data_IF_891391491917
#
_entry.id   IF_891391491917
#
_cell.length_a   1.000
_cell.length_b   1.000
_cell.length_c   1.000
_cell.angle_alpha   90.00
_cell.angle_beta   90.00
_cell.angle_gamma   90.00
#
_symmetry.space_group_name_H-M   'P 1'
#
loop_
_entity.id
_entity.type
_entity.pdbx_description
1 polymer ?
#
# COMPACT_ATOMS: atom_id res chain seq x y z
N UNK A 1 -32.01 -19.30 -3.96
CA UNK A 1 -31.43 -19.58 -2.94
C UNK A 1 -29.86 -19.82 -4.00
N UNK A 2 -28.70 -19.54 -3.85
CA UNK A 2 -27.70 -18.89 -4.63
C UNK A 2 -26.94 -20.77 -3.92
N UNK A 3 -26.76 -21.60 -4.60
CA UNK A 3 -25.89 -22.99 -4.59
C UNK A 3 -24.67 -22.70 -3.63
N UNK A 4 -24.75 -23.25 -2.22
CA UNK A 4 -23.40 -23.00 -1.14
C UNK A 4 -21.87 -23.24 -2.27
N UNK A 5 -21.87 -24.62 -3.03
CA UNK A 5 -21.18 -25.01 -3.54
C UNK A 5 -20.41 -23.97 -4.49
N UNK A 6 -20.80 -23.26 -5.53
CA UNK A 6 -20.20 -22.34 -5.78
C UNK A 6 -19.53 -21.36 -5.57
N UNK A 7 -20.09 -20.93 -4.16
CA UNK A 7 -19.11 -19.78 -3.28
C UNK A 7 -17.71 -20.92 -2.91
N UNK A 8 -18.07 -22.22 -2.55
CA UNK A 8 -16.30 -22.94 -2.24
C UNK A 8 -15.56 -23.56 -3.28
N UNK A 9 -16.00 -23.59 -4.52
CA UNK A 9 -15.13 -23.95 -5.76
C UNK A 9 -14.49 -22.42 -6.31
N UNK A 10 -15.01 -21.34 -5.87
CA UNK A 10 -14.08 -19.72 -6.33
C UNK A 10 -13.27 -19.62 -5.33
N UNK A 11 -13.43 -20.28 -3.60
CA UNK A 11 -11.85 -20.10 -2.83
C UNK A 11 -11.25 -21.20 -2.98
N UNK A 12 -11.56 -22.40 -3.75
CA UNK A 12 -10.17 -23.29 -3.91
C UNK A 12 -9.44 -22.86 -5.10
N UNK A 13 -9.93 -21.62 -5.81
CA UNK A 13 -9.67 -21.02 -7.59
C UNK A 13 -8.89 -20.03 -6.80
N UNK A 14 -8.71 -19.15 -5.74
CA UNK A 14 -7.75 -17.94 -5.80
C UNK A 14 -6.72 -18.68 -4.20
N UNK A 15 -6.02 -19.84 -5.05
CA UNK A 15 -4.87 -20.19 -4.20
C UNK A 15 -3.47 -19.16 -4.32
N UNK A 16 -3.75 -18.43 -5.26
CA UNK A 16 -2.67 -17.52 -5.74
C UNK A 16 -3.20 -16.38 -4.55
N UNK A 17 -1.86 -15.84 -4.16
CA UNK A 17 -1.87 -14.63 -2.81
C UNK A 17 -1.49 -13.17 -4.44
N UNK A 18 -2.36 -12.24 -3.73
CA UNK A 18 -2.60 -11.03 -4.65
C UNK A 18 -2.34 -9.91 -4.29
N UNK A 19 -2.35 -8.80 -5.48
CA UNK A 19 -2.13 -7.48 -4.81
C UNK A 19 -3.34 -6.82 -5.04
N UNK A 20 -3.48 -6.23 -3.25
CA UNK A 20 -4.60 -5.75 -2.57
C UNK A 20 -4.83 -4.42 -2.64
N UNK A 21 -5.55 -3.72 -3.08
CA UNK A 21 -5.45 -2.19 -2.54
C UNK A 21 -7.11 -2.13 -1.73
N UNK A 22 -6.85 -1.06 -0.20
CA UNK A 22 -7.43 -1.18 0.36
C UNK A 22 -7.75 0.28 0.86
N UNK A 23 -9.20 1.02 -0.28
CA UNK A 23 -9.37 2.42 0.08
C UNK A 23 -10.59 2.51 1.17
N UNK A 24 -9.96 3.73 2.16
CA UNK A 24 -10.54 3.69 2.96
C UNK A 24 -10.33 5.73 3.84
N UNK A 25 -11.70 6.14 4.52
CA UNK A 25 -11.37 7.21 5.32
C UNK A 25 -9.87 6.79 5.92
N UNK A 26 -9.75 8.22 6.91
CA UNK A 26 -9.09 8.10 7.72
C UNK A 26 -9.46 8.15 9.12
N UNK A 27 -9.23 7.02 10.04
CA UNK A 27 -9.79 6.62 10.72
C UNK A 27 -10.48 5.19 10.92
N UNK A 28 -10.82 5.06 10.02
CA UNK A 28 -11.81 3.79 9.44
C UNK A 28 -10.56 2.06 9.33
N UNK A 29 -10.44 2.55 10.58
CA UNK A 29 -9.22 1.07 10.77
C UNK A 29 -8.33 0.35 9.88
N UNK A 30 -7.39 1.19 9.12
CA UNK A 30 -6.63 0.45 7.83
C UNK A 30 -5.99 -0.32 8.63
N UNK A 31 -4.91 0.59 9.47
CA UNK A 31 -3.84 -0.03 10.34
C UNK A 31 -4.71 -1.20 11.17
N UNK A 32 -5.56 -1.12 12.05
CA UNK A 32 -6.14 -2.09 12.96
C UNK A 32 -6.84 -3.29 12.18
N UNK A 33 -7.02 -3.18 10.60
CA UNK A 33 -7.21 -4.55 9.79
C UNK A 33 -5.75 -5.66 9.73
N UNK A 34 -4.45 -4.68 9.83
CA UNK A 34 -3.38 -6.04 9.74
C UNK A 34 -3.17 -5.83 10.86
N UNK A 35 -3.07 -5.04 12.02
CA UNK A 35 -2.53 -4.97 13.16
C UNK A 35 -3.07 -6.12 13.99
N UNK A 36 -4.69 -6.53 14.09
CA UNK A 36 -5.60 -6.98 14.56
C UNK A 36 -5.66 -5.92 16.23
N UNK A 37 -6.93 -6.34 16.77
CA UNK A 37 -7.21 -5.52 18.06
C UNK A 37 -8.14 -6.65 18.45
N UNK A 38 -7.59 -7.21 19.49
CA UNK A 38 -8.63 -8.15 20.62
C UNK A 38 -10.01 -7.55 20.55
N UNK A 39 -9.64 -6.54 22.10
CA UNK A 39 -10.80 -5.82 22.30
C UNK A 39 -11.85 -5.52 21.35
N UNK A 40 -12.13 -5.19 19.99
CA UNK A 40 -12.86 -5.76 19.25
C UNK A 40 -12.75 -6.56 18.42
N UNK A 41 -12.27 -7.66 18.71
CA UNK A 41 -12.49 -8.57 18.15
C UNK A 41 -11.29 -9.00 16.59
N UNK A 42 -11.01 -8.16 16.05
CA UNK A 42 -10.29 -7.95 14.92
C UNK A 42 -9.09 -8.68 15.31
N UNK A 43 -8.81 -9.99 14.49
CA UNK A 43 -7.65 -10.88 14.40
C UNK A 43 -6.39 -10.36 13.95
N UNK A 44 -6.36 -9.28 12.98
CA UNK A 44 -5.20 -9.01 12.07
C UNK A 44 -4.35 -10.16 11.46
N UNK A 45 -3.40 -9.68 10.76
CA UNK A 45 -2.32 -10.57 10.04
C UNK A 45 -1.57 -11.21 11.04
N UNK A 46 -1.04 -12.70 10.78
CA UNK A 46 0.01 -13.22 11.41
C UNK A 46 1.38 -12.16 11.14
N UNK A 47 1.80 -11.44 12.76
CA UNK A 47 3.30 -10.45 12.44
C UNK A 47 4.44 -11.24 11.95
N UNK A 48 4.65 -13.06 12.30
CA UNK A 48 5.08 -13.97 11.95
C UNK A 48 5.40 -14.22 10.51
N UNK A 49 4.52 -13.76 9.81
CA UNK A 49 4.55 -13.76 8.44
C UNK A 49 3.98 -12.59 7.56
N UNK A 50 4.46 -11.66 8.38
CA UNK A 50 3.91 -10.28 7.67
C UNK A 50 5.16 -9.07 7.80
N UNK A 51 5.10 -8.67 7.01
CA UNK A 51 5.99 -7.23 7.06
C UNK A 51 5.48 -6.14 6.67
N UNK A 52 5.75 -5.07 7.56
CA UNK A 52 4.75 -3.45 7.37
C UNK A 52 6.12 -2.58 7.12
N UNK A 53 5.47 -1.90 5.93
CA UNK A 53 6.50 -0.57 4.90
C UNK A 53 5.54 0.05 5.76
N UNK A 54 5.62 1.68 6.73
CA UNK A 54 4.94 3.16 7.10
C UNK A 54 5.49 3.50 6.24
N UNK A 55 4.38 4.21 4.90
CA UNK A 55 4.59 5.59 4.32
C UNK A 55 4.93 6.90 5.10
N UNK A 56 4.32 6.87 6.30
CA UNK A 56 4.76 7.70 7.35
C UNK A 56 4.64 6.93 8.76
N UNK A 57 5.79 7.44 9.88
CA UNK A 57 5.96 7.10 11.07
C UNK A 57 4.85 6.94 12.02
N UNK A 58 4.08 5.98 12.13
CA UNK A 58 2.78 6.00 13.41
C UNK A 58 3.21 5.03 14.11
N UNK A 59 2.72 5.03 15.18
CA UNK A 59 2.91 3.87 16.58
C UNK A 59 1.94 2.51 16.36
N UNK A 60 2.29 1.69 16.24
CA UNK A 60 1.54 0.22 15.68
C UNK A 60 1.02 -0.47 17.40
N UNK A 61 0.06 -0.67 17.53
CA UNK A 61 -0.36 -1.25 19.29
C UNK A 61 0.22 -2.41 19.05
N UNK A 62 0.21 -3.20 17.91
CA UNK A 62 0.58 -4.96 18.42
C UNK A 62 2.05 -4.74 18.37
N UNK A 63 2.59 -5.05 19.19
CA UNK A 63 4.17 -4.81 19.49
C UNK A 63 4.95 -5.97 19.29
N UNK A 64 4.21 -6.66 18.31
CA UNK A 64 4.88 -8.02 17.66
C UNK A 64 5.12 -7.52 16.18
N UNK A 65 5.00 -6.16 15.70
CA UNK A 65 5.53 -5.60 14.96
C UNK A 65 6.68 -4.53 14.98
N UNK A 66 8.11 -5.74 15.00
CA UNK A 66 9.43 -4.71 15.57
C UNK A 66 10.02 -4.11 14.47
N UNK A 67 10.44 -2.40 14.89
CA UNK A 67 10.82 -1.68 13.89
C UNK A 67 12.29 -2.21 13.90
N UNK A 68 12.47 -1.98 12.45
CA UNK A 68 14.43 -2.35 11.94
C UNK A 68 14.64 -0.78 12.43
N UNK A 69 16.14 -0.92 12.94
CA UNK A 69 16.85 -0.02 12.77
C UNK A 69 16.90 1.51 11.97
N UNK A 70 17.04 0.98 10.84
CA UNK A 70 16.38 2.16 9.49
C UNK A 70 16.07 1.22 8.52
N UNK A 71 15.85 2.29 7.16
CA UNK A 71 15.42 1.31 6.25
C UNK A 71 15.81 0.61 4.94
N UNK A 72 17.78 0.09 5.49
CA UNK A 72 18.48 0.09 4.51
C UNK A 72 18.17 -1.60 4.26
N UNK A 73 18.47 -2.11 2.74
CA UNK A 73 17.86 -3.71 2.83
C UNK A 73 18.77 -4.81 3.37
N UNK A 74 20.09 -4.13 3.62
CA UNK A 74 20.66 -5.10 4.64
C UNK A 74 20.25 -4.84 6.39
N UNK A 75 19.14 -3.93 7.01
CA UNK A 75 18.32 -4.06 8.05
C UNK A 75 17.23 -4.46 8.08
N UNK A 76 16.71 -4.79 7.22
CA UNK A 76 14.80 -5.10 6.93
C UNK A 76 15.07 -7.16 7.46
N UNK A 77 16.02 -7.53 7.84
CA UNK A 77 15.74 -8.92 8.83
C UNK A 77 15.92 -8.73 10.44
N UNK A 78 16.26 -7.65 10.65
CA UNK A 78 16.25 -6.79 12.21
C UNK A 78 15.13 -6.79 12.49
N UNK A 79 13.96 -6.65 11.80
CA UNK A 79 12.70 -6.47 11.98
C UNK A 79 11.77 -6.82 10.98
N UNK A 80 10.61 -6.28 11.41
CA UNK A 80 9.31 -6.96 10.60
C UNK A 80 8.53 -5.65 10.17
N UNK A 81 8.79 -4.39 10.17
CA UNK A 81 8.12 -3.02 9.98
C UNK A 81 9.67 -2.21 9.90
N UNK A 82 9.47 -1.29 9.28
CA UNK A 82 9.94 0.13 8.45
C UNK A 82 9.23 1.31 8.38
N UNK A 83 9.68 2.43 8.23
CA UNK A 83 9.34 3.56 8.61
C UNK A 83 9.92 4.35 7.18
N UNK A 84 9.53 4.73 6.36
CA UNK A 84 9.96 5.43 4.71
C UNK A 84 9.81 7.09 4.97
N UNK A 85 9.53 7.30 6.46
CA UNK A 85 9.18 9.18 6.63
C UNK A 85 10.71 9.85 6.95
N UNK A 86 11.39 8.85 7.49
CA UNK A 86 12.79 9.54 7.66
C UNK A 86 14.00 9.31 6.81
N UNK A 87 12.96 9.00 5.47
CA UNK A 87 13.63 9.54 4.05
C UNK A 87 13.23 10.30 3.19
N UNK A 88 13.86 11.35 2.44
CA UNK A 88 12.89 12.83 2.04
C UNK A 88 13.13 12.56 0.10
N UNK A 89 12.34 12.90 -0.59
CA UNK A 89 12.25 13.60 -1.66
C UNK A 89 12.18 12.44 -2.67
N UNK A 90 12.72 12.18 -3.65
CA UNK A 90 12.60 11.12 -4.82
C UNK A 90 13.27 9.66 -4.16
N UNK A 91 14.51 9.47 -3.59
CA UNK A 91 14.71 8.66 -2.54
C UNK A 91 14.02 7.78 -1.40
N UNK A 92 12.86 8.20 -1.29
CA UNK A 92 11.45 7.81 -0.59
C UNK A 92 11.02 6.57 -1.17
N UNK A 93 10.89 6.93 -3.07
CA UNK A 93 9.84 6.16 -3.50
C UNK A 93 10.87 4.75 -4.25
N UNK A 94 12.32 5.15 -4.72
CA UNK A 94 12.84 4.53 -4.61
C UNK A 94 13.49 3.23 -3.85
N UNK A 95 13.25 3.79 -2.39
CA UNK A 95 13.92 2.88 -1.35
C UNK A 95 12.70 2.34 -1.05
N UNK A 96 11.12 2.59 -1.44
CA UNK A 96 9.57 1.88 -1.33
C UNK A 96 10.36 0.82 -2.20
N UNK A 97 10.53 0.94 -3.69
CA UNK A 97 10.80 -0.03 -4.66
C UNK A 97 11.49 -1.01 -4.73
N UNK A 98 12.96 -0.48 -3.91
CA UNK A 98 13.85 -1.47 -3.25
C UNK A 98 13.77 -2.55 -2.76
N UNK A 99 13.14 -2.14 -1.24
CA UNK A 99 12.28 -3.32 -0.48
C UNK A 99 11.47 -3.83 -1.12
N UNK A 100 10.30 -3.22 -1.96
CA UNK A 100 9.30 -4.25 -1.93
C UNK A 100 10.23 -5.26 -2.93
N UNK A 101 11.25 -5.00 -3.90
CA UNK A 101 11.92 -6.01 -4.14
C UNK A 101 12.67 -6.97 -3.74
N UNK A 102 13.21 -6.62 -2.81
CA UNK A 102 14.41 -7.16 -1.63
C UNK A 102 13.47 -8.16 -0.96
N UNK A 103 12.39 -8.32 -0.21
CA UNK A 103 11.38 -8.72 0.33
C UNK A 103 10.06 -9.86 -0.91
N UNK A 104 10.31 -9.51 -1.82
CA UNK A 104 10.23 -10.95 -3.00
C UNK A 104 11.07 -12.01 -2.00
N UNK A 105 12.11 -12.40 -1.59
CA UNK A 105 13.07 -13.37 -1.33
C UNK A 105 12.99 -13.64 0.29
N UNK A 106 12.16 -12.44 0.79
CA UNK A 106 11.87 -12.80 1.90
C UNK A 106 11.11 -14.12 2.59
N UNK A 107 11.17 -14.55 4.26
CA UNK A 107 10.37 -15.72 4.46
C UNK A 107 8.37 -15.03 4.44
N UNK A 108 8.18 -13.62 4.48
CA UNK A 108 7.13 -13.07 4.67
C UNK A 108 6.18 -13.33 3.31
N UNK A 109 5.21 -14.33 3.80
CA UNK A 109 3.74 -13.83 2.66
C UNK A 109 2.70 -12.56 2.87
N UNK A 110 2.85 -12.08 3.83
CA UNK A 110 2.07 -10.66 3.76
C UNK A 110 3.33 -9.11 3.55
N UNK A 111 2.91 -8.69 2.55
CA UNK A 111 3.70 -7.35 2.33
C UNK A 111 2.85 -6.16 2.77
N UNK A 112 2.46 -5.35 3.54
CA UNK A 112 1.86 -4.51 3.61
C UNK A 112 2.67 -3.21 3.62
N UNK A 113 2.30 -2.32 2.56
CA UNK A 113 1.98 -0.62 2.51
C UNK A 113 1.10 0.31 2.76
N UNK A 114 1.28 0.71 4.42
CA UNK A 114 0.71 1.25 5.32
C UNK A 114 0.77 3.24 4.83
N UNK A 115 -0.76 3.66 4.91
CA UNK A 115 -0.89 5.12 4.54
C UNK A 115 0.20 5.58 3.25
N UNK A 116 -0.07 4.90 1.93
CA UNK A 116 0.57 4.61 0.84
C UNK A 116 0.53 6.13 0.21
N UNK A 117 -0.83 6.47 0.12
CA UNK A 117 -0.78 8.48 -0.27
C UNK A 117 0.32 9.18 0.17
N UNK A 118 0.77 8.83 1.19
CA UNK A 118 1.38 10.13 1.96
C UNK A 118 2.77 10.01 1.48
N UNK A 119 3.25 9.08 0.81
CA UNK A 119 4.84 8.94 -0.16
C UNK A 119 4.68 10.53 -1.66
N UNK A 120 3.60 10.39 -1.85
CA UNK A 120 2.95 11.63 -3.29
C UNK A 120 2.83 13.05 -2.34
N UNK A 121 1.40 12.69 -1.23
CA UNK A 121 1.35 13.85 -0.58
C UNK A 121 2.53 15.17 0.09
N UNK A 122 3.36 14.06 0.81
CA UNK A 122 4.64 14.87 1.34
C UNK A 122 5.57 14.92 0.61
N UNK A 123 5.99 14.59 -0.84
CA UNK A 123 6.76 14.80 -1.75
C UNK A 123 6.08 16.24 -2.18
N UNK A 124 4.94 16.14 -2.94
CA UNK A 124 3.74 17.66 -3.26
C UNK A 124 4.36 18.84 -2.41
N UNK A 125 3.89 18.23 -0.93
CA UNK A 125 4.26 19.49 0.09
C UNK A 125 5.72 20.33 0.30
N UNK A 126 6.45 19.78 0.22
CA UNK A 126 8.15 20.16 -0.01
C UNK A 126 8.19 20.55 -1.02
N UNK A 127 7.50 20.43 -1.74
CA UNK A 127 8.05 20.86 -3.56
C UNK A 127 7.09 21.68 -4.00
N UNK A 128 6.35 22.13 -3.16
CA UNK A 128 4.69 22.95 -3.43
C UNK A 128 4.99 24.54 -4.32
N UNK A 129 6.28 25.07 -3.84
CA UNK A 129 6.57 26.49 -4.21
C UNK A 129 7.54 26.33 -4.97
N UNK A 130 8.06 25.23 -5.98
CA UNK A 130 9.04 25.17 -6.96
C UNK A 130 8.32 25.80 -8.42
N UNK A 131 6.58 26.05 -8.75
CA UNK A 131 6.01 26.09 -9.37
C UNK A 131 6.50 24.91 -10.75
N UNK A 132 5.69 25.09 -11.68
CA UNK A 132 5.13 24.41 -12.83
C UNK A 132 5.12 22.72 -12.75
N UNK A 133 5.18 21.83 -13.88
CA UNK A 133 4.68 20.74 -13.69
C UNK A 133 5.83 19.72 -13.22
N UNK A 134 6.81 20.17 -12.81
CA UNK A 134 8.30 19.49 -12.39
C UNK A 134 7.88 18.26 -11.82
N UNK A 135 7.26 18.75 -10.49
CA UNK A 135 6.95 18.41 -9.08
C UNK A 135 5.79 17.10 -9.83
N UNK A 136 4.65 17.29 -10.40
CA UNK A 136 3.86 16.09 -10.89
C UNK A 136 4.72 15.16 -11.76
N UNK A 137 5.33 15.42 -12.34
CA UNK A 137 6.32 14.28 -13.26
C UNK A 137 7.08 13.88 -12.39
N UNK A 138 7.67 14.34 -11.57
CA UNK A 138 8.63 13.31 -10.54
C UNK A 138 7.94 12.43 -9.87
N UNK A 139 6.46 12.75 -9.14
CA UNK A 139 5.48 11.97 -8.18
C UNK A 139 4.73 11.15 -9.33
N UNK A 140 5.08 10.95 -10.73
CA UNK A 140 4.40 10.35 -11.42
C UNK A 140 4.94 9.42 -11.98
N UNK A 141 6.89 9.77 -12.09
CA UNK A 141 8.09 8.49 -12.25
C UNK A 141 7.95 7.77 -11.14
N UNK A 142 7.82 8.50 -9.75
CA UNK A 142 8.26 7.69 -8.42
C UNK A 142 6.91 6.77 -8.21
N UNK A 143 5.51 6.51 -8.46
CA UNK A 143 4.60 5.92 -8.49
C UNK A 143 5.12 4.96 -9.74
N UNK A 144 5.31 5.48 -10.88
CA UNK A 144 5.66 4.57 -11.90
C UNK A 144 6.71 3.66 -11.43
N UNK A 145 7.76 3.78 -10.57
CA UNK A 145 8.96 2.93 -10.04
C UNK A 145 8.18 1.68 -9.30
N UNK A 146 7.45 2.09 -8.26
CA UNK A 146 7.13 1.46 -6.96
C UNK A 146 5.87 0.38 -8.42
N UNK A 147 5.04 0.74 -9.14
CA UNK A 147 3.89 -0.08 -9.50
C UNK A 147 4.93 -1.00 -10.29
N UNK A 148 6.27 -0.62 -11.01
CA UNK A 148 6.86 -1.81 -11.59
C UNK A 148 7.29 -2.72 -10.70
N UNK A 149 7.86 -2.37 -9.61
CA UNK A 149 8.42 -3.39 -8.65
C UNK A 149 7.05 -4.31 -8.38
N UNK A 150 6.03 -3.76 -8.48
CA UNK A 150 5.12 -4.78 -8.08
C UNK A 150 4.21 -5.76 -9.11
N UNK A 151 4.55 -5.56 -10.22
CA UNK A 151 4.91 -6.42 -11.26
C UNK A 151 5.59 -7.79 -11.63
N UNK A 152 6.96 -8.07 -10.47
CA UNK A 152 7.63 -9.11 -10.28
C UNK A 152 7.02 -9.82 -9.38
N UNK A 153 6.11 -9.00 -8.35
CA UNK A 153 5.93 -9.75 -7.07
C UNK A 153 5.59 -11.20 -7.54
N UNK A 154 6.03 -12.21 -6.66
CA UNK A 154 5.12 -13.52 -6.76
C UNK A 154 4.04 -14.06 -6.17
N UNK A 155 3.50 -15.04 -6.84
CA UNK A 155 2.27 -15.08 -7.05
C UNK A 155 1.31 -16.23 -5.67
N UNK A 156 2.93 -16.34 -4.86
CA UNK A 156 2.88 -16.83 -3.39
C UNK A 156 2.74 -15.57 -2.04
N UNK A 157 3.03 -14.62 -2.50
CA UNK A 157 2.69 -13.90 -1.55
C UNK A 157 1.37 -12.25 -1.74
N UNK A 158 1.32 -11.80 -0.76
CA UNK A 158 0.25 -10.68 -0.64
C UNK A 158 0.94 -9.83 -0.52
N UNK A 159 0.54 -9.13 -1.83
CA UNK A 159 0.70 -7.18 -1.36
C UNK A 159 0.18 -6.84 -1.26
N UNK A 160 -0.29 -5.60 -0.46
CA UNK A 160 -1.56 -5.02 0.18
C UNK A 160 -1.01 -3.47 0.28
N UNK A 161 -1.80 -2.54 0.04
CA UNK A 161 -1.42 -1.22 -0.04
C UNK A 161 -2.80 -0.46 0.64
N UNK A 162 -2.62 -0.03 1.56
CA UNK A 162 -3.71 0.48 2.74
C UNK A 162 -3.80 2.32 2.37
N UNK A 163 -4.55 2.85 1.64
CA UNK A 163 -4.76 3.95 1.47
C UNK A 163 -6.17 4.98 1.64
N UNK A 164 -5.78 5.63 1.07
CA UNK A 164 -6.94 7.08 1.20
C UNK A 164 -7.92 6.87 -0.04
N UNK A 165 -9.18 7.02 -0.16
CA UNK A 165 -9.69 7.32 -1.16
C UNK A 165 -10.34 8.60 -1.14
N UNK A 166 -10.73 8.73 -2.54
CA UNK A 166 -11.64 9.98 -2.80
C UNK A 166 -12.71 9.75 -3.35
N UNK A 167 -14.13 10.42 -2.98
CA UNK A 167 -15.71 9.92 -3.70
C UNK A 167 -15.12 11.28 -5.30
N UNK A 168 -15.39 10.32 -6.42
CA UNK A 168 -15.83 11.25 -7.61
C UNK A 168 -17.41 10.67 -7.73
N UNK A 169 -18.21 12.15 -7.99
CA UNK A 169 -19.16 12.05 -8.64
C UNK A 169 -19.28 11.83 -10.09
N UNK A 170 -20.00 11.43 -10.59
CA UNK A 170 -19.82 11.23 -12.35
C UNK A 170 -20.54 12.75 -12.68
N UNK A 171 -20.49 13.29 -13.13
CA UNK A 171 -21.45 14.97 -13.91
C UNK A 171 -22.39 14.23 -14.86
N UNK A 172 -22.49 13.20 -14.94
CA UNK A 172 -23.14 12.55 -15.93
C UNK A 172 -24.61 11.85 -15.98
N UNK A 173 -24.09 11.28 -14.22
CA UNK A 173 -24.97 9.97 -13.50
C UNK A 173 -24.74 10.47 -11.97
N UNK A 174 -26.05 10.41 -11.41
CA UNK A 174 -25.71 9.96 -9.99
C UNK A 174 -25.05 9.08 -9.33
N UNK A 175 -23.98 8.07 -10.00
CA UNK A 175 -23.16 7.19 -9.34
C UNK A 175 -21.76 8.35 -8.70
N UNK A 176 -21.75 7.62 -7.14
CA UNK A 176 -20.73 7.95 -6.86
C UNK A 176 -19.37 6.62 -6.92
N UNK A 177 -18.04 6.91 -7.03
CA UNK A 177 -17.13 6.05 -7.04
C UNK A 177 -16.04 6.37 -6.42
N UNK A 178 -15.20 5.54 -6.29
CA UNK A 178 -13.97 5.79 -5.04
C UNK A 178 -12.95 5.52 -5.80
N UNK A 179 -12.24 6.50 -6.24
CA UNK A 179 -10.73 6.05 -6.16
C UNK A 179 -9.68 6.50 -5.60
N UNK A 180 -8.53 5.89 -5.63
CA UNK A 180 -7.23 5.82 -4.92
C UNK A 180 -7.08 8.03 -5.07
N UNK A 181 -6.78 8.31 -3.68
CA UNK A 181 -6.65 9.76 -3.34
C UNK A 181 -5.43 9.95 -4.05
N UNK A 182 -5.28 10.43 -4.86
CA UNK A 182 -3.92 11.11 -5.80
C UNK A 182 -3.90 12.14 -5.41
N UNK A 183 -2.55 12.95 -5.82
CA UNK A 183 -1.72 14.46 -5.89
C UNK A 183 -1.69 14.76 -7.20
N UNK A 184 -3.05 15.31 -7.78
CA UNK A 184 -2.77 15.83 -9.66
C UNK A 184 -3.24 14.94 -10.19
N UNK A 185 -3.63 15.50 -11.52
CA UNK A 185 -4.12 14.68 -11.85
C UNK A 185 -3.53 13.76 -13.32
N UNK A 186 -2.65 14.05 -13.07
CA UNK A 186 -0.97 13.52 -14.28
C UNK A 186 -1.23 11.64 -13.28
N UNK A 187 -1.61 11.51 -11.63
CA UNK A 187 -1.74 10.32 -11.55
C UNK A 187 -2.58 9.71 -12.01
N UNK A 188 -3.66 9.78 -12.01
CA UNK A 188 -4.71 9.46 -12.12
C UNK A 188 -4.74 9.26 -14.17
N UNK A 189 -4.69 9.96 -14.86
CA UNK A 189 -3.97 9.96 -16.32
C UNK A 189 -3.48 9.30 -16.46
N UNK A 190 -2.27 8.77 -16.17
CA UNK A 190 -1.28 7.98 -16.19
C UNK A 190 -0.74 6.52 -16.07
N UNK A 191 -1.27 6.41 -14.71
CA UNK A 191 -1.07 5.44 -13.62
C UNK A 191 -2.18 4.06 -13.56
N UNK A 192 -3.27 5.07 -13.30
CA UNK A 192 -4.38 4.56 -12.78
C UNK A 192 -4.26 3.32 -11.85
N UNK A 193 -3.87 3.75 -10.78
CA UNK A 193 -3.28 2.45 -9.34
C UNK A 193 -4.31 1.66 -8.94
N UNK A 194 -5.54 1.68 -9.20
CA UNK A 194 -6.29 0.51 -9.28
C UNK A 194 -6.11 -0.48 -10.09
N UNK A 195 -5.91 0.01 -11.82
CA UNK A 195 -5.64 -0.93 -12.35
C UNK A 195 -4.44 -1.98 -12.46
N UNK A 196 -3.93 -1.33 -11.38
CA UNK A 196 -2.61 -2.63 -11.08
C UNK A 196 -2.70 -3.42 -10.17
N UNK A 197 -3.77 -3.46 -9.66
CA UNK A 197 -4.22 -4.22 -8.30
C UNK A 197 -5.22 -5.61 -9.16
N UNK A 198 -4.90 -6.37 -8.23
CA UNK A 198 -5.80 -7.70 -8.58
C UNK A 198 -7.26 -7.62 -8.05
N UNK A 199 -6.75 -7.15 -6.69
CA UNK A 199 -8.25 -6.28 -5.73
C UNK A 199 -8.50 -4.94 -5.18
N UNK A 200 -9.20 -4.33 -5.48
CA UNK A 200 -9.69 -3.35 -4.89
C UNK A 200 -10.48 -3.46 -3.92
N UNK A 201 -10.50 -3.13 -2.65
CA UNK A 201 -11.57 -2.87 -1.53
C UNK A 201 -11.80 -1.52 -1.12
#
# INVERSE_FOLDING_TARGET
>A
MQNPNKIHHLYKKFKHMAKIMVLAKSGFGKTTSYCGREKFGVKGLNPKETYVIQCIGRSIINKNYKLAPDCEIASLAKGNRIQLDIISGMDRYKRLADVLVALIKSPYKNIVVDDFNYISQDYYMANAMKGGWQTPKEIGYGMGLIFDSCRIFPEDKNLIFLAHYEEYKDKNSDSISYKFKSIGSMVDQYITPEGKMDIVL
#
